data_IF_652230351981
#
_entry.id   IF_652230351981
#
_cell.length_a   1.000
_cell.length_b   1.000
_cell.length_c   1.000
_cell.angle_alpha   90.00
_cell.angle_beta   90.00
_cell.angle_gamma   90.00
#
_symmetry.space_group_name_H-M   'P 1'
#
loop_
_entity.id
_entity.type
_entity.pdbx_description
1 polymer ?
#
# COMPACT_ATOMS: atom_id res chain seq x y z
N UNK A 1 -3.42 16.58 -7.64
CA UNK A 1 -4.58 15.57 -7.17
C UNK A 1 -5.49 17.26 -6.99
N UNK A 2 -5.03 17.80 -8.11
CA UNK A 2 -6.54 19.38 -8.01
C UNK A 2 -7.53 19.11 -8.24
N UNK A 3 -8.67 18.18 -8.92
CA UNK A 3 -9.72 17.84 -8.69
C UNK A 3 -10.15 17.01 -7.87
N UNK A 4 -9.70 16.62 -7.09
CA UNK A 4 -10.39 16.27 -5.52
C UNK A 4 -9.88 17.13 -4.21
N UNK A 5 -9.35 18.25 -4.97
CA UNK A 5 -9.68 19.59 -3.69
C UNK A 5 -8.26 18.76 -2.53
N UNK A 6 -7.34 18.24 -2.95
CA UNK A 6 -5.84 17.67 -2.27
C UNK A 6 -5.38 18.77 -1.40
N UNK A 7 -5.03 20.09 -2.31
CA UNK A 7 -4.20 20.95 -1.51
C UNK A 7 -5.15 21.77 -0.42
N UNK A 8 -6.44 21.98 -0.48
CA UNK A 8 -7.47 22.60 0.56
C UNK A 8 -7.61 21.51 1.79
N UNK A 9 -7.24 19.99 1.55
CA UNK A 9 -7.53 19.06 2.07
C UNK A 9 -6.09 19.23 3.52
N UNK A 10 -5.12 19.59 2.79
CA UNK A 10 -3.62 19.26 2.73
C UNK A 10 -3.47 20.88 4.09
N UNK A 11 -4.39 21.62 3.33
CA UNK A 11 -3.96 23.06 4.39
C UNK A 11 -4.64 22.66 6.10
N UNK A 12 -5.49 21.85 5.98
CA UNK A 12 -6.23 21.33 7.39
C UNK A 12 -5.35 19.73 7.81
N UNK A 13 -5.00 19.27 7.17
CA UNK A 13 -4.80 17.90 7.40
C UNK A 13 -3.49 16.88 6.47
N UNK A 14 -2.72 16.13 6.26
CA UNK A 14 -2.09 15.46 5.01
C UNK A 14 -2.34 13.80 5.70
N UNK A 15 -3.22 13.64 6.87
CA UNK A 15 -3.48 12.44 7.23
C UNK A 15 -3.27 12.55 8.56
N UNK A 16 -2.96 11.32 9.56
CA UNK A 16 -2.38 10.55 10.62
C UNK A 16 -2.12 9.46 10.33
N UNK A 17 -0.14 9.62 11.01
CA UNK A 17 0.22 7.90 11.06
C UNK A 17 -0.43 6.65 11.85
N UNK A 18 -1.03 7.13 12.53
CA UNK A 18 -2.26 6.53 13.46
C UNK A 18 -3.48 5.63 12.93
N UNK A 19 -3.31 6.28 11.28
CA UNK A 19 -4.15 5.56 9.86
C UNK A 19 -3.36 4.79 9.40
N UNK A 20 -3.58 3.56 9.26
CA UNK A 20 -2.46 2.37 8.37
C UNK A 20 -3.52 2.37 7.10
N UNK A 21 -2.59 2.63 5.72
CA UNK A 21 -3.30 1.91 4.73
C UNK A 21 -3.26 0.71 4.38
N UNK A 22 -3.63 -0.48 4.00
CA UNK A 22 -3.34 -1.23 3.54
C UNK A 22 -3.55 -1.79 1.70
N UNK A 23 -2.31 -1.41 1.22
CA UNK A 23 -2.12 -1.48 -0.44
C UNK A 23 -1.91 -3.22 -0.81
N UNK A 24 -3.22 -3.78 -0.85
CA UNK A 24 -3.44 -5.11 -1.55
C UNK A 24 -3.42 -4.74 -3.16
N UNK A 25 -2.27 -5.20 -3.54
CA UNK A 25 -1.56 -4.77 -4.69
C UNK A 25 -0.49 -5.99 -5.20
N UNK A 26 0.68 -5.38 -6.40
CA UNK A 26 1.71 -6.21 -6.80
C UNK A 26 2.96 -5.88 -5.82
N UNK A 27 2.51 -5.67 -3.74
CA UNK A 27 3.81 -5.10 -3.12
C UNK A 27 4.07 -3.91 -3.21
N UNK A 28 5.07 -3.28 -2.47
CA UNK A 28 5.45 -2.31 -2.05
C UNK A 28 6.93 -2.20 -2.01
N UNK A 29 7.41 -1.28 -3.18
CA UNK A 29 9.11 -0.70 -2.93
C UNK A 29 9.33 0.29 -1.64
N UNK A 30 9.63 -0.74 -0.65
CA UNK A 30 9.55 -0.19 1.07
C UNK A 30 10.86 0.79 1.19
N UNK A 31 11.45 0.47 -0.20
CA UNK A 31 13.02 1.96 0.10
C UNK A 31 12.85 2.95 -1.28
N UNK A 32 11.61 3.36 -1.28
CA UNK A 32 11.46 4.10 -2.42
C UNK A 32 11.30 5.32 -1.81
N UNK A 33 12.32 6.66 -2.20
CA UNK A 33 12.45 7.52 -1.45
C UNK A 33 10.86 8.87 -0.94
N UNK A 34 10.64 8.13 -1.80
CA UNK A 34 9.01 9.17 -1.29
C UNK A 34 8.14 8.22 -0.63
N UNK A 35 8.48 7.12 -0.29
CA UNK A 35 7.47 6.08 0.65
C UNK A 35 8.09 5.74 2.22
N UNK A 36 9.01 5.45 1.86
CA UNK A 36 10.03 4.90 2.91
C UNK A 36 9.77 5.39 4.14
N UNK A 37 9.05 6.52 4.16
CA UNK A 37 9.12 7.24 5.68
C UNK A 37 7.67 6.96 6.31
N UNK A 38 6.67 6.41 5.28
CA UNK A 38 5.58 6.24 5.69
C UNK A 38 5.36 4.95 5.57
N UNK A 39 6.34 3.79 5.15
CA UNK A 39 6.02 2.60 5.02
C UNK A 39 5.55 2.16 6.30
N UNK A 40 4.51 1.10 6.83
CA UNK A 40 4.44 0.02 7.52
C UNK A 40 5.26 -1.20 7.69
N UNK A 41 6.03 -1.10 8.22
CA UNK A 41 7.18 -2.67 7.93
C UNK A 41 6.33 -3.53 8.64
N UNK A 42 5.24 -3.50 10.02
CA UNK A 42 4.99 -4.65 10.42
C UNK A 42 3.79 -5.04 10.37
N UNK A 43 3.11 -4.27 9.87
CA UNK A 43 1.47 -4.89 9.06
C UNK A 43 2.01 -4.74 7.30
N UNK A 44 3.59 -4.83 6.59
CA UNK A 44 3.36 -5.45 5.29
C UNK A 44 3.37 -6.76 5.76
N UNK A 45 2.96 -7.69 3.94
CA UNK A 45 3.22 -8.87 4.14
C UNK A 45 3.17 -9.43 2.53
N UNK A 46 3.58 -10.59 2.39
CA UNK A 46 3.55 -11.35 1.33
C UNK A 46 2.30 -12.62 1.91
N UNK A 47 1.31 -12.08 0.62
CA UNK A 47 0.49 -13.24 0.65
C UNK A 47 0.09 -14.52 -0.77
N UNK A 48 1.27 -14.25 -2.03
CA UNK A 48 0.75 -14.74 -3.45
C UNK A 48 0.73 -16.08 -3.60
N UNK A 49 1.68 -16.75 -1.82
CA UNK A 49 1.33 -18.56 -1.86
C UNK A 49 -0.37 -18.66 -1.38
N UNK A 50 -0.75 -17.36 -1.30
CA UNK A 50 -1.82 -18.38 -0.44
C UNK A 50 -1.91 -18.06 1.42
N UNK A 51 -0.37 -18.60 1.46
CA UNK A 51 0.39 -17.98 3.27
C UNK A 51 0.88 -16.96 3.31
N UNK A 52 0.27 -15.91 4.87
CA UNK A 52 1.22 -14.71 4.85
C UNK A 52 2.61 -14.78 5.06
N UNK A 53 3.66 -14.35 4.69
CA UNK A 53 5.10 -14.52 4.68
C UNK A 53 5.33 -12.59 5.49
N UNK A 54 5.40 -12.17 6.81
CA UNK A 54 5.35 -11.03 7.43
C UNK A 54 6.47 -10.19 6.88
N UNK A 55 6.23 -8.80 6.56
CA UNK A 55 7.65 -8.08 6.54
C UNK A 55 7.51 -7.79 5.38
N UNK A 56 8.15 -5.79 5.47
CA UNK A 56 8.09 -4.88 4.14
C UNK A 56 9.09 -5.80 3.21
N UNK A 57 10.22 -6.59 3.41
CA UNK A 57 11.55 -7.30 2.52
C UNK A 57 10.95 -8.17 1.82
N UNK A 58 9.29 -8.94 2.47
CA UNK A 58 9.10 -10.20 1.86
C UNK A 58 7.82 -9.55 1.04
N UNK A 59 7.42 -8.54 1.24
CA UNK A 59 6.52 -7.78 0.26
C UNK A 59 6.95 -6.67 -0.48
N UNK A 60 8.41 -6.82 -0.80
CA UNK A 60 9.00 -6.06 -2.02
C UNK A 60 8.20 -6.23 -3.34
N UNK A 61 8.08 -4.86 -3.84
CA UNK A 61 7.22 -4.63 -5.05
C UNK A 61 8.16 -5.73 -6.13
N UNK A 62 7.78 -6.14 -7.52
CA UNK A 62 8.55 -6.88 -8.00
C UNK A 62 7.78 -6.25 -9.55
N UNK A 63 7.00 -5.45 -9.84
CA UNK A 63 5.79 -5.40 -10.87
C UNK A 63 6.09 -3.72 -10.82
N UNK A 64 5.48 -3.48 -10.10
CA UNK A 64 5.79 -1.82 -9.56
C UNK A 64 4.35 -1.01 -10.11
N UNK A 65 2.83 -1.81 -9.96
CA UNK A 65 2.09 -1.49 -9.69
C UNK A 65 1.62 -1.13 -8.68
N UNK A 66 2.04 -1.97 -7.49
CA UNK A 66 1.76 -1.54 -6.14
C UNK A 66 2.32 -0.25 -5.62
N UNK A 67 3.75 -0.02 -5.93
CA UNK A 67 4.12 0.84 -5.71
C UNK A 67 3.79 2.53 -6.51
N UNK A 68 3.32 2.55 -7.99
CA UNK A 68 2.45 3.58 -8.10
C UNK A 68 1.03 3.64 -7.34
N UNK A 69 0.12 2.88 -6.76
CA UNK A 69 -0.99 3.02 -6.33
C UNK A 69 -0.54 3.82 -4.67
N UNK A 70 0.79 2.97 -4.14
CA UNK A 70 1.10 3.07 -2.95
C UNK A 70 1.60 4.51 -2.79
N UNK A 71 2.35 4.88 -4.15
CA UNK A 71 2.71 6.87 -4.42
C UNK A 71 1.64 7.63 -4.42
N UNK A 72 0.13 7.02 -5.05
CA UNK A 72 -0.91 8.04 -5.26
C UNK A 72 -1.63 8.20 -4.04
N UNK A 73 -1.64 7.13 -3.06
CA UNK A 73 -1.96 7.22 -1.47
C UNK A 73 -1.36 7.94 -0.64
N UNK A 74 0.07 7.84 -0.48
CA UNK A 74 0.62 8.33 0.85
C UNK A 74 1.84 8.75 0.46
N UNK A 75 2.52 8.76 -0.99
CA UNK A 75 3.99 9.25 -1.26
C UNK A 75 4.05 10.76 -0.37
N UNK A 76 5.09 11.01 0.48
CA UNK A 76 5.12 11.98 1.23
C UNK A 76 5.51 13.25 0.77
N UNK A 77 5.27 14.08 1.61
CA UNK A 77 5.59 15.72 1.13
C UNK A 77 6.65 15.87 1.65
N UNK A 78 7.93 15.20 0.51
CA UNK A 78 9.20 15.94 1.37
C UNK A 78 10.31 16.38 0.40
N UNK A 79 9.77 16.99 -1.00
CA UNK A 79 10.34 17.88 -2.34
C UNK A 79 10.93 17.28 -2.98
N UNK A 80 10.37 15.68 -2.32
CA UNK A 80 10.79 14.74 -4.20
C UNK A 80 9.34 13.98 -5.10
N UNK A 81 9.83 14.05 -5.81
CA UNK A 81 8.97 13.51 -6.69
C UNK A 81 6.95 13.68 -6.64
N UNK A 82 6.48 13.00 -6.28
CA UNK A 82 5.17 13.49 -5.95
C UNK A 82 4.64 13.53 -4.62
N UNK A 83 3.53 13.61 -4.34
CA UNK A 83 2.66 13.56 -2.93
C UNK A 83 1.53 13.23 -3.33
N UNK A 84 1.61 12.30 -2.27
CA UNK A 84 0.18 11.36 -2.27
C UNK A 84 -1.48 12.57 -2.04
N UNK A 85 -2.34 11.62 -2.19
CA UNK A 85 -3.83 11.86 -0.98
C UNK A 85 -3.38 12.44 0.31
N UNK A 86 -2.43 11.15 1.00
CA UNK A 86 -3.08 11.73 2.27
C UNK A 86 -1.14 11.04 2.70
N UNK A 87 0.07 12.43 2.79
CA UNK A 87 1.56 11.95 2.74
C UNK A 87 1.53 11.73 4.52
N UNK A 88 0.75 12.21 5.42
CA UNK A 88 0.50 11.62 6.38
C UNK A 88 0.66 10.35 7.45
N UNK A 89 0.11 9.61 6.32
CA UNK A 89 -0.40 8.17 7.21
C UNK A 89 0.27 7.21 6.68
N UNK A 90 0.24 6.35 7.58
CA UNK A 90 1.14 4.95 7.45
C UNK A 90 0.51 3.85 5.90
N UNK A 91 1.31 3.26 5.35
CA UNK A 91 0.79 2.30 4.18
C UNK A 91 1.91 1.22 4.66
N UNK A 92 0.94 0.14 4.10
CA UNK A 92 1.61 -1.51 4.87
C UNK A 92 1.49 -2.17 3.23
N UNK A 93 2.34 -2.60 2.88
CA UNK A 93 2.15 -3.22 1.11
C UNK A 93 2.01 -4.85 1.74
N UNK A 94 0.82 -4.78 1.11
CA UNK A 94 0.47 -6.16 0.72
C UNK A 94 -0.04 -6.78 -0.40
N UNK A 95 1.46 -7.88 -0.62
CA UNK A 95 1.38 -8.20 -1.74
C UNK A 95 0.68 -9.67 -2.41
N UNK A 96 -0.47 -9.05 -2.51
CA UNK A 96 -1.65 -10.37 -3.14
C UNK A 96 -1.19 -10.66 -5.09
N UNK A 97 -0.59 -10.02 -5.56
CA UNK A 97 -0.49 -9.62 -6.84
C UNK A 97 0.99 -10.33 -6.99
N UNK A 98 1.60 -11.48 -7.92
CA UNK A 98 2.74 -11.31 -8.42
C UNK A 98 3.74 -10.40 -9.58
N UNK A 99 4.44 -11.26 -9.78
CA UNK A 99 5.32 -10.36 -10.52
C UNK A 99 4.65 -10.10 -12.25
N UNK A 100 4.02 -10.75 -12.63
CA UNK A 100 3.14 -10.52 -14.02
C UNK A 100 1.97 -10.06 -13.56
N UNK A 101 1.26 -9.26 -12.31
CA UNK A 101 0.41 -8.65 -12.34
C UNK A 101 -1.13 -9.34 -12.07
N UNK A 102 -0.73 -10.96 -11.97
CA UNK A 102 -1.80 -11.35 -11.64
C UNK A 102 -2.27 -12.06 -10.22
N UNK A 103 -3.16 -11.81 -9.57
CA UNK A 103 -4.15 -11.68 -8.59
C UNK A 103 -4.98 -13.21 -8.26
N UNK A 104 -4.37 -14.36 -7.58
CA UNK A 104 -5.69 -15.57 -7.05
C UNK A 104 -6.19 -15.26 -6.40
N UNK A 105 -7.43 -15.95 -6.21
CA UNK A 105 -8.40 -15.95 -4.85
C UNK A 105 -7.61 -16.65 -3.34
N UNK A 106 -6.63 -17.02 -3.42
CA UNK A 106 -5.96 -17.55 -2.26
C UNK A 106 -5.42 -16.72 -1.42
N UNK A 107 -4.73 -15.52 -2.90
CA UNK A 107 -3.64 -14.88 -2.00
C UNK A 107 -4.35 -13.44 -1.64
N UNK A 108 -5.77 -13.49 -2.34
CA UNK A 108 -6.64 -12.47 -2.04
C UNK A 108 -7.18 -12.54 -0.93
N UNK A 109 -7.43 -13.76 -0.53
CA UNK A 109 -8.45 -14.49 0.70
C UNK A 109 -7.27 -13.87 1.86
N UNK A 110 -6.24 -14.31 1.72
CA UNK A 110 -4.76 -14.36 2.73
C UNK A 110 -4.44 -12.49 2.83
N UNK A 111 -4.52 -12.11 1.61
CA UNK A 111 -4.66 -10.07 2.64
C UNK A 111 -5.78 -9.79 2.99
N UNK A 112 -6.85 -10.07 2.95
CA UNK A 112 -7.85 -10.12 3.55
C UNK A 112 -7.80 -9.99 5.02
N UNK A 113 -7.83 -11.25 5.30
CA UNK A 113 -7.65 -12.13 6.21
C UNK A 113 -6.45 -11.53 7.17
N UNK A 114 -5.39 -10.75 6.63
CA UNK A 114 -4.14 -10.11 7.24
C UNK A 114 -4.77 -9.19 7.63
N UNK A 115 -5.11 -8.23 6.54
CA UNK A 115 -6.05 -7.06 6.98
C UNK A 115 -6.64 -6.65 8.33
N UNK A 116 -7.73 -7.27 8.15
CA UNK A 116 -8.86 -7.95 9.15
C UNK A 116 -8.22 -8.03 10.35
N UNK A 117 -7.40 -9.45 10.61
CA UNK A 117 -6.87 -9.61 11.84
C UNK A 117 -5.22 -8.43 12.60
N UNK A 118 -5.08 -7.76 11.75
CA UNK A 118 -3.97 -6.63 12.21
C UNK A 118 -5.33 -5.34 12.00
N UNK A 119 -6.28 -5.06 12.03
CA UNK A 119 -6.97 -4.21 12.44
C UNK A 119 -6.58 -2.78 11.43
N UNK A 120 -6.44 -3.42 10.39
CA UNK A 120 -5.96 -2.20 9.43
C UNK A 120 -7.22 -1.22 8.94
N UNK A 121 -7.42 -0.17 9.34
CA UNK A 121 -8.89 0.48 8.90
C UNK A 121 -9.03 0.63 7.68
N UNK A 122 -8.39 0.79 6.37
CA UNK A 122 -8.30 1.36 5.07
C UNK A 122 -7.49 0.30 4.24
N UNK A 123 -8.47 -0.36 3.04
CA UNK A 123 -7.52 -0.91 2.42
C UNK A 123 -7.45 -0.40 0.80
N UNK A 124 -6.51 -0.32 0.26
CA UNK A 124 -6.85 -0.12 -1.57
C UNK A 124 -6.63 -1.42 -2.21
N UNK A 125 -7.48 -1.65 -3.56
CA UNK A 125 -7.55 -2.42 -3.95
C UNK A 125 -7.69 -2.48 -5.49
N UNK A 126 -6.81 -2.65 -6.45
CA UNK A 126 -6.11 -1.80 -7.92
C UNK A 126 -6.66 -3.21 -8.95
N UNK A 127 -7.41 -4.26 -8.70
CA UNK A 127 -7.47 -5.58 -9.50
C UNK A 127 -8.56 -6.02 -9.53
N UNK A 128 -8.48 -6.95 -10.41
CA UNK A 128 -9.71 -8.14 -10.58
C UNK A 128 -8.95 -9.81 -10.18
N UNK A 129 -9.41 -10.51 -9.49
CA UNK A 129 -9.34 -11.78 -9.51
C UNK A 129 -9.59 -12.56 -9.86
N UNK A 130 -9.24 -13.42 -10.63
CA UNK A 130 -9.67 -14.73 -12.20
C UNK A 130 -8.53 -15.61 -11.61
N UNK A 131 -9.69 -17.11 -11.87
CA UNK A 131 -10.79 -17.25 -11.43
C UNK A 131 -11.30 -17.24 -10.40
#
# INVERSE_FOLDING_TARGET
MGQIHTPEAHAITGGSPSVVVGDIDTGLDYTHPDLAVNVDAADSVNCVSGVPVPGSVAAMDDNGHGTHTAGTIAAAANGIGIVGVAPNVKIAGIKAGNADGFFFPEAVVCAFMWAGTHHIPVTNNSYFADP
#
